data_IF_920221448705
#
_entry.id   IF_920221448705
#
_cell.length_a   1.000
_cell.length_b   1.000
_cell.length_c   1.000
_cell.angle_alpha   90.00
_cell.angle_beta   90.00
_cell.angle_gamma   90.00
#
_symmetry.space_group_name_H-M   'P 1'
#
loop_
_entity.id
_entity.type
_entity.pdbx_description
1 polymer ?
#
# COMPACT_ATOMS: atom_id res chain seq x y z
N UNK A 1 -0.10 -17.45 -18.78
CA UNK A 1 0.93 -16.14 -19.31
C UNK A 1 0.68 -15.21 -18.43
N UNK A 2 1.95 -14.77 -17.85
CA UNK A 2 2.11 -13.50 -17.13
C UNK A 2 1.34 -12.52 -17.51
N UNK A 3 1.36 -11.02 -17.19
CA UNK A 3 0.57 -9.95 -17.54
C UNK A 3 0.75 -9.54 -19.31
N UNK A 4 0.37 -8.74 -19.99
CA UNK A 4 0.78 -8.26 -21.27
C UNK A 4 1.62 -7.31 -20.70
N UNK A 5 2.45 -6.73 -19.75
CA UNK A 5 3.90 -6.28 -19.16
C UNK A 5 4.35 -6.69 -18.60
N UNK A 6 5.54 -7.64 -18.34
CA UNK A 6 6.17 -8.59 -17.65
C UNK A 6 7.01 -8.15 -16.13
N UNK A 7 6.97 -6.62 -16.44
CA UNK A 7 8.04 -5.64 -15.45
C UNK A 7 7.20 -5.36 -13.99
N UNK A 8 6.06 -5.17 -13.76
CA UNK A 8 5.30 -4.70 -13.28
C UNK A 8 5.17 -6.30 -11.62
N UNK A 9 4.94 -7.37 -12.12
CA UNK A 9 4.56 -8.33 -11.03
C UNK A 9 4.70 -9.28 -11.83
N UNK A 10 6.15 -9.60 -12.42
CA UNK A 10 6.86 -11.02 -13.25
C UNK A 10 5.91 -12.72 -12.89
N UNK A 11 6.38 -12.65 -11.28
CA UNK A 11 5.62 -13.67 -10.59
C UNK A 11 4.19 -13.74 -10.63
N UNK A 12 3.47 -12.09 -10.83
CA UNK A 12 1.92 -11.94 -10.46
C UNK A 12 0.77 -13.42 -11.01
N UNK A 13 -0.56 -12.91 -10.89
CA UNK A 13 -2.01 -13.12 -11.20
C UNK A 13 -1.77 -12.71 -12.57
N UNK A 14 -2.14 -13.27 -13.50
CA UNK A 14 -3.26 -12.39 -13.96
C UNK A 14 -4.07 -11.10 -13.98
N UNK A 15 -3.77 -9.90 -14.06
CA UNK A 15 -4.07 -8.64 -13.92
C UNK A 15 -5.78 -8.62 -14.77
N UNK A 16 -6.92 -9.16 -14.29
CA UNK A 16 -8.10 -8.96 -14.54
C UNK A 16 -9.00 -8.46 -13.57
N UNK A 17 -8.14 -7.53 -12.29
CA UNK A 17 -9.59 -6.68 -11.56
C UNK A 17 -9.96 -5.45 -11.88
N UNK A 18 -10.99 -4.88 -11.38
CA UNK A 18 -11.33 -3.58 -11.66
C UNK A 18 -10.93 -3.01 -11.34
N UNK A 19 -9.83 -2.53 -10.81
CA UNK A 19 -8.88 -1.45 -10.02
C UNK A 19 -7.54 -1.22 -10.42
N UNK A 20 -7.11 -2.14 -11.08
CA UNK A 20 -5.81 -1.58 -11.89
C UNK A 20 -5.86 -2.36 -13.28
N UNK A 21 -4.89 -2.19 -13.83
CA UNK A 21 -3.97 -2.87 -15.14
C UNK A 21 -2.39 -3.15 -15.16
N UNK A 22 -2.04 -4.22 -15.89
CA UNK A 22 -0.93 -4.69 -15.92
C UNK A 22 0.40 -3.24 -15.73
N UNK A 23 -0.18 -2.31 -16.06
CA UNK A 23 0.66 -0.92 -15.59
C UNK A 23 0.85 -0.44 -14.28
N UNK A 24 0.40 -1.50 -13.39
CA UNK A 24 0.09 -0.84 -11.94
C UNK A 24 0.62 -2.42 -11.36
N UNK A 25 1.03 -1.75 -10.31
CA UNK A 25 1.40 -3.27 -8.85
C UNK A 25 -0.12 -3.13 -8.47
N UNK A 26 -0.67 -4.24 -8.51
CA UNK A 26 -1.91 -4.65 -7.26
C UNK A 26 -1.97 -4.59 -5.97
N UNK A 27 -2.65 -4.03 -5.52
CA UNK A 27 -2.61 -3.95 -3.85
C UNK A 27 -2.86 -5.10 -3.51
N UNK A 28 -2.93 -6.17 -4.34
CA UNK A 28 -4.03 -7.44 -3.53
C UNK A 28 -2.50 -8.66 -3.91
N UNK A 29 -1.33 -8.19 -4.74
CA UNK A 29 -0.29 -9.04 -5.03
C UNK A 29 0.50 -8.90 -3.61
N UNK A 30 1.20 -10.27 -3.91
CA UNK A 30 1.55 -11.09 -2.58
C UNK A 30 2.96 -9.88 -2.57
N UNK A 31 3.54 -9.11 -3.47
CA UNK A 31 4.87 -8.29 -3.89
C UNK A 31 4.04 -6.99 -2.99
N UNK A 32 3.06 -6.49 -3.40
CA UNK A 32 2.63 -5.07 -2.81
C UNK A 32 2.64 -5.48 -1.53
N UNK A 33 1.78 -6.73 -0.79
CA UNK A 33 1.63 -7.05 0.46
C UNK A 33 3.24 -6.77 0.86
N UNK A 34 4.25 -7.37 0.34
CA UNK A 34 5.32 -7.48 0.98
C UNK A 34 6.06 -5.98 1.36
N UNK A 35 5.69 -4.91 0.58
CA UNK A 35 6.02 -3.78 0.61
C UNK A 35 4.88 -2.77 1.50
N UNK A 36 4.19 -2.99 1.97
CA UNK A 36 2.96 -2.72 3.03
C UNK A 36 3.62 -3.03 4.23
N UNK A 37 3.59 -4.46 4.29
CA UNK A 37 4.51 -4.79 5.56
C UNK A 37 5.92 -4.06 6.00
N UNK A 38 6.34 -3.93 5.20
CA UNK A 38 8.14 -3.38 5.25
C UNK A 38 7.88 -2.09 5.66
N UNK A 39 7.17 -1.18 4.94
CA UNK A 39 6.68 0.03 5.42
C UNK A 39 6.45 0.44 7.21
N UNK A 40 5.20 -0.82 7.08
CA UNK A 40 5.05 -0.82 8.55
C UNK A 40 6.12 -1.34 9.76
N UNK A 41 7.04 -2.06 9.46
CA UNK A 41 7.83 -2.54 10.77
C UNK A 41 9.03 -1.37 10.44
N UNK A 42 9.43 -0.77 9.39
CA UNK A 42 10.25 0.59 9.23
C UNK A 42 9.54 1.45 10.27
N UNK A 43 8.31 2.00 10.11
CA UNK A 43 7.79 2.88 10.70
C UNK A 43 8.00 2.84 12.16
N UNK A 44 7.19 1.54 12.82
CA UNK A 44 7.06 1.30 14.00
C UNK A 44 8.59 1.03 14.45
N UNK A 45 9.85 0.36 14.21
CA UNK A 45 10.57 0.57 14.12
C UNK A 45 11.56 1.90 15.03
N UNK A 46 11.70 2.66 13.67
CA UNK A 46 12.17 4.12 13.99
C UNK A 46 11.76 4.88 15.28
N UNK A 47 9.99 4.80 15.49
CA UNK A 47 9.48 6.05 15.49
C UNK A 47 9.10 4.92 17.76
N UNK A 48 9.35 4.02 17.60
CA UNK A 48 9.42 3.38 18.38
C UNK A 48 7.60 2.61 18.65
N UNK A 49 6.69 2.57 18.23
CA UNK A 49 5.48 3.09 18.27
C UNK A 49 5.21 1.22 17.87
N UNK A 50 3.33 1.27 18.69
CA UNK A 50 2.90 -0.31 18.23
C UNK A 50 2.05 -0.44 17.00
N UNK A 51 2.18 1.29 16.32
CA UNK A 51 1.58 0.53 14.81
C UNK A 51 1.68 1.89 13.97
N UNK A 52 1.17 1.90 12.74
CA UNK A 52 1.86 2.57 12.07
C UNK A 52 0.38 2.44 10.93
N UNK A 53 0.18 3.56 10.51
CA UNK A 53 -1.08 3.57 8.95
C UNK A 53 -0.36 4.42 8.02
N UNK A 54 -0.96 4.16 6.81
CA UNK A 54 -0.25 4.79 5.79
C UNK A 54 -2.12 5.87 5.08
N UNK A 55 -2.30 7.11 5.14
CA UNK A 55 -3.21 7.66 4.72
C UNK A 55 -2.84 8.25 3.44
N UNK A 56 -3.99 7.82 1.70
CA UNK A 56 -2.88 7.98 1.07
C UNK A 56 -3.45 9.78 0.85
N UNK A 57 -2.65 10.59 0.34
CA UNK A 57 -2.80 11.47 0.13
C UNK A 57 -1.79 12.58 0.03
N UNK A 58 -1.68 13.81 1.22
CA UNK A 58 -0.61 13.87 2.02
C UNK A 58 -0.17 14.59 3.47
N UNK A 59 0.71 14.29 3.91
CA UNK A 59 0.56 15.31 5.26
C UNK A 59 -0.15 15.29 6.08
N UNK A 60 -1.39 16.91 5.25
CA UNK A 60 -2.41 17.08 5.81
C UNK A 60 -3.46 16.14 6.08
N UNK A 61 -3.65 15.13 5.31
CA UNK A 61 -4.61 14.51 5.10
C UNK A 61 -4.40 13.43 6.76
N UNK A 62 -3.07 13.39 6.68
CA UNK A 62 -2.87 12.50 8.00
C UNK A 62 -3.45 13.25 9.12
N UNK A 63 -3.26 14.46 9.37
CA UNK A 63 -3.86 15.31 10.31
C UNK A 63 -5.07 15.29 10.52
N UNK A 64 -5.87 15.36 9.06
CA UNK A 64 -7.03 15.62 9.49
C UNK A 64 -7.79 14.45 9.52
N UNK A 65 -7.68 12.85 9.17
CA UNK A 65 -8.05 12.04 9.90
C UNK A 65 -7.92 11.37 11.01
N UNK A 66 -6.43 11.81 11.68
CA UNK A 66 -6.56 12.16 13.12
C UNK A 66 -7.70 13.00 14.09
N UNK A 67 -7.72 14.24 13.19
CA UNK A 67 -8.94 14.99 14.08
C UNK A 67 -10.38 14.40 13.93
N UNK A 68 -11.05 14.10 12.53
CA UNK A 68 -12.34 13.91 12.51
C UNK A 68 -12.41 12.16 12.95
N UNK A 69 -11.64 11.19 13.18
CA UNK A 69 -11.59 10.36 14.29
C UNK A 69 -11.90 10.36 15.62
N UNK A 70 -11.05 11.77 16.54
CA UNK A 70 -10.73 11.65 18.13
C UNK A 70 -11.19 12.87 18.73
N UNK A 71 -11.33 13.51 17.87
CA UNK A 71 -11.78 15.76 18.04
C UNK A 71 -12.80 16.33 17.63
N UNK A 72 -14.00 15.02 16.78
CA UNK A 72 -15.52 15.40 16.49
C UNK A 72 -16.17 14.67 17.84
#
# INVERSE_FOLDING_TARGET
>A
MPGLLPDIDPDGLLEFSVVYTDRALNHMSARFQGVMKDISSILKEVYHAPSAVLVPGSGTFGMEAVARQFAT
#
